data_IF_660388812046
#
_entry.id   IF_660388812046
#
_cell.length_a   1.000
_cell.length_b   1.000
_cell.length_c   1.000
_cell.angle_alpha   90.00
_cell.angle_beta   90.00
_cell.angle_gamma   90.00
#
_symmetry.space_group_name_H-M   'P 1'
#
loop_
_entity.id
_entity.type
_entity.pdbx_description
1 polymer ?
#
# COMPACT_ATOMS: atom_id res chain seq x y z
N UNK A 1 -45.52 9.79 38.49
CA UNK A 1 -44.45 9.01 38.42
C UNK A 1 -43.60 9.03 37.59
N UNK A 2 -42.33 8.85 37.73
CA UNK A 2 -41.41 9.39 37.72
C UNK A 2 -40.82 8.40 36.52
N UNK A 3 -41.14 9.48 34.85
CA UNK A 3 -40.68 8.23 33.91
C UNK A 3 -39.35 8.67 33.30
N UNK A 4 -38.25 7.23 33.42
CA UNK A 4 -37.04 7.23 33.58
C UNK A 4 -36.39 7.54 32.54
N UNK A 5 -35.92 8.54 32.35
CA UNK A 5 -34.69 9.07 31.23
C UNK A 5 -33.90 7.51 31.26
N UNK A 6 -34.03 6.83 30.50
CA UNK A 6 -33.11 6.07 29.90
C UNK A 6 -31.76 6.52 29.25
N UNK A 7 -30.51 6.40 29.42
CA UNK A 7 -29.04 7.06 29.43
C UNK A 7 -28.62 6.15 28.45
N UNK A 8 -28.98 6.74 27.65
CA UNK A 8 -28.17 6.70 25.86
C UNK A 8 -27.07 6.98 25.88
N UNK A 9 -25.86 5.91 26.61
CA UNK A 9 -24.57 6.26 25.97
C UNK A 9 -23.98 4.49 26.39
N UNK A 10 -24.34 3.77 25.72
CA UNK A 10 -23.55 2.00 25.33
C UNK A 10 -23.20 2.35 23.87
N UNK A 11 -22.89 3.00 23.53
CA UNK A 11 -22.54 2.74 21.84
C UNK A 11 -21.52 1.61 21.86
N UNK A 12 -21.85 0.24 21.99
CA UNK A 12 -20.89 -0.96 21.83
C UNK A 12 -19.89 -0.96 21.17
N UNK A 13 -18.48 -0.97 21.30
CA UNK A 13 -17.64 -0.57 20.37
C UNK A 13 -17.53 -1.54 19.20
N UNK A 14 -17.76 -0.89 18.05
CA UNK A 14 -17.41 -2.05 16.88
C UNK A 14 -16.11 -2.31 16.66
N UNK A 15 -16.03 -3.97 16.90
CA UNK A 15 -14.92 -4.94 16.18
C UNK A 15 -15.26 -5.31 14.77
N UNK A 16 -14.22 -4.88 14.19
CA UNK A 16 -14.27 -5.69 13.33
C UNK A 16 -14.06 -6.83 12.68
N UNK A 17 -14.67 -7.93 11.80
CA UNK A 17 -14.53 -9.64 11.76
C UNK A 17 -14.11 -10.25 11.13
N UNK A 18 -13.69 -9.14 9.80
CA UNK A 18 -13.52 -9.49 8.54
C UNK A 18 -12.33 -10.00 8.57
N UNK A 19 -11.71 -11.43 8.60
CA UNK A 19 -10.28 -12.26 8.46
C UNK A 19 -9.56 -11.56 7.24
N UNK A 20 -10.33 -11.70 5.63
CA UNK A 20 -9.32 -10.96 4.93
C UNK A 20 -8.97 -9.55 4.38
N UNK A 21 -8.06 -9.71 3.45
CA UNK A 21 -7.43 -8.24 3.22
C UNK A 21 -8.70 -7.24 2.37
N UNK A 22 -10.04 -8.18 2.09
CA UNK A 22 -11.24 -7.72 1.31
C UNK A 22 -12.26 -8.58 2.35
N UNK A 23 -13.26 -7.65 2.10
CA UNK A 23 -14.94 -8.45 2.79
C UNK A 23 -15.51 -9.55 1.68
N UNK A 24 -15.56 -10.39 2.19
CA UNK A 24 -16.29 -11.19 1.08
C UNK A 24 -17.57 -11.05 0.24
N UNK A 25 -18.38 -10.39 1.10
CA UNK A 25 -19.41 -9.72 -0.21
C UNK A 25 -19.17 -8.60 -0.83
N UNK A 26 -17.96 -7.92 -0.40
CA UNK A 26 -17.32 -7.17 -1.70
C UNK A 26 -16.81 -7.55 -2.67
N UNK A 27 -15.78 -8.69 -2.43
CA UNK A 27 -15.09 -9.26 -3.33
C UNK A 27 -16.39 -10.01 -4.20
N UNK A 28 -17.49 -10.71 -4.08
CA UNK A 28 -18.50 -11.30 -5.13
C UNK A 28 -19.42 -10.05 -5.39
N UNK A 29 -19.26 -9.02 -5.01
CA UNK A 29 -19.73 -7.48 -5.73
C UNK A 29 -19.20 -7.18 -6.28
N UNK A 30 -17.46 -7.23 -6.55
CA UNK A 30 -16.96 -6.45 -7.21
C UNK A 30 -16.72 -7.33 -8.88
N UNK A 31 -16.83 -8.81 -8.32
CA UNK A 31 -16.84 -10.23 -9.67
C UNK A 31 -18.17 -10.05 -10.31
N UNK A 32 -19.19 -9.55 -9.75
CA UNK A 32 -20.38 -9.53 -10.54
C UNK A 32 -20.63 -7.98 -10.94
N UNK A 33 -19.91 -7.25 -10.67
CA UNK A 33 -19.93 -5.93 -11.23
C UNK A 33 -18.80 -5.26 -12.21
N UNK A 34 -17.80 -6.51 -12.41
CA UNK A 34 -16.49 -6.44 -13.24
C UNK A 34 -15.63 -5.12 -13.00
N UNK A 35 -15.31 -5.29 -11.52
CA UNK A 35 -15.24 -3.73 -10.73
C UNK A 35 -13.61 -4.15 -10.09
N UNK A 36 -13.17 -5.50 -10.90
CA UNK A 36 -11.40 -6.09 -10.31
C UNK A 36 -10.64 -5.21 -10.75
N UNK A 37 -9.68 -4.65 -9.45
CA UNK A 37 -8.47 -3.62 -10.18
C UNK A 37 -7.86 -4.60 -11.03
N UNK A 38 -6.76 -4.19 -11.83
CA UNK A 38 -5.68 -4.68 -12.91
C UNK A 38 -4.58 -5.60 -11.74
N UNK A 39 -4.68 -4.99 -10.40
CA UNK A 39 -3.66 -5.36 -9.16
C UNK A 39 -4.22 -6.32 -8.63
N UNK A 40 -4.89 -6.76 -8.39
CA UNK A 40 -6.55 -7.74 -7.92
C UNK A 40 -6.40 -8.97 -8.77
N UNK A 41 -6.17 -9.02 -10.30
CA UNK A 41 -6.65 -9.52 -11.42
C UNK A 41 -5.89 -10.80 -11.49
N UNK A 42 -5.82 -12.17 -11.53
CA UNK A 42 -5.15 -13.61 -11.54
C UNK A 42 -4.55 -13.59 -13.05
N UNK A 43 -3.11 -13.94 -12.64
CA UNK A 43 -2.11 -14.04 -14.03
C UNK A 43 -2.06 -15.48 -14.15
N UNK A 44 -2.26 -15.50 -15.79
CA UNK A 44 -1.82 -16.78 -16.29
C UNK A 44 -0.08 -17.54 -16.31
N UNK A 45 0.33 -18.18 -17.08
CA UNK A 45 1.47 -18.55 -17.32
C UNK A 45 1.94 -17.73 -17.98
N UNK A 46 1.50 -17.11 -19.07
CA UNK A 46 2.31 -16.16 -19.50
C UNK A 46 2.66 -14.46 -19.60
N UNK A 47 1.92 -14.71 -18.34
CA UNK A 47 2.37 -12.94 -17.67
C UNK A 47 0.30 -12.49 -18.02
N UNK A 48 -0.37 -13.11 -18.84
CA UNK A 48 -1.66 -12.94 -19.17
C UNK A 48 -2.81 -11.62 -18.15
N UNK A 49 -3.70 -10.66 -17.69
CA UNK A 49 -4.04 -10.68 -16.88
C UNK A 49 -5.71 -11.77 -17.08
N UNK A 50 -5.91 -11.68 -16.50
CA UNK A 50 -7.35 -13.14 -16.25
C UNK A 50 -8.58 -11.85 -15.65
N UNK A 51 -9.46 -12.34 -16.19
CA UNK A 51 -10.64 -11.30 -15.77
C UNK A 51 -11.56 -12.38 -14.72
N UNK A 52 -10.87 -12.65 -13.74
CA UNK A 52 -11.11 -13.10 -12.56
C UNK A 52 -10.41 -12.48 -11.19
N UNK A 53 -10.61 -12.78 -9.96
CA UNK A 53 -9.35 -11.91 -8.89
C UNK A 53 -8.76 -13.25 -8.46
N UNK A 54 -7.90 -12.59 -8.17
CA UNK A 54 -6.58 -13.23 -7.25
C UNK A 54 -7.31 -13.46 -6.15
N UNK A 55 -7.32 -14.18 -5.08
CA UNK A 55 -8.01 -14.28 -3.53
C UNK A 55 -7.28 -13.67 -3.19
N UNK A 56 -5.99 -14.08 -3.28
CA UNK A 56 -4.93 -13.50 -2.52
C UNK A 56 -4.27 -11.86 -2.53
N UNK A 57 -5.02 -11.49 -3.52
CA UNK A 57 -4.57 -10.31 -3.76
C UNK A 57 -5.76 -8.72 -3.69
N UNK A 58 -6.94 -9.45 -3.33
CA UNK A 58 -8.16 -8.54 -3.24
C UNK A 58 -8.12 -7.87 -1.85
N UNK A 59 -8.12 -6.47 -1.65
CA UNK A 59 -8.06 -6.10 -1.00
C UNK A 59 -9.31 -4.92 -0.93
N UNK A 60 -9.88 -4.47 0.12
CA UNK A 60 -10.61 -3.68 0.49
C UNK A 60 -11.00 -1.97 -0.49
N UNK A 61 -11.63 -1.81 -0.82
CA UNK A 61 -11.39 -0.35 -1.53
C UNK A 61 -12.03 0.76 -0.29
N UNK A 62 -11.62 1.64 -0.55
CA UNK A 62 -12.13 2.81 -0.29
C UNK A 62 -13.73 3.28 -0.42
N UNK A 63 -14.59 3.21 0.47
CA UNK A 63 -15.99 4.02 0.07
C UNK A 63 -15.92 4.81 1.23
N UNK A 64 -17.03 5.96 0.55
CA UNK A 64 -17.49 7.14 1.24
C UNK A 64 -18.78 6.77 2.22
N UNK A 65 -18.54 7.28 3.37
CA UNK A 65 -19.66 7.05 4.26
C UNK A 65 -20.91 7.44 3.42
N UNK A 66 -22.05 6.66 3.48
CA UNK A 66 -23.38 6.97 2.85
C UNK A 66 -24.65 7.59 4.46
N UNK A 67 -25.15 8.18 3.57
CA UNK A 67 -25.79 8.61 5.07
C UNK A 67 -26.91 7.69 5.52
N UNK A 68 -26.97 7.34 6.78
CA UNK A 68 -27.98 6.59 7.07
C UNK A 68 -27.46 4.62 6.89
N UNK A 69 -26.28 4.56 6.11
CA UNK A 69 -25.53 2.90 5.72
C UNK A 69 -25.56 2.58 7.00
N UNK A 70 -25.63 1.77 7.70
CA UNK A 70 -25.49 0.71 8.56
C UNK A 70 -24.02 0.13 8.40
N UNK A 71 -23.08 0.00 8.99
CA UNK A 71 -21.61 -0.29 9.23
C UNK A 71 -21.94 -1.68 9.81
N UNK A 72 -21.47 -2.51 9.14
CA UNK A 72 -21.53 -3.90 9.55
C UNK A 72 -20.10 -4.43 10.13
N UNK A 73 -20.25 -5.41 11.37
CA UNK A 73 -19.18 -5.88 11.80
C UNK A 73 -18.02 -6.60 10.55
N UNK A 74 -18.77 -7.73 9.75
CA UNK A 74 -18.56 -8.30 8.60
C UNK A 74 -17.64 -7.57 7.83
N UNK A 75 -17.90 -6.77 7.68
CA UNK A 75 -17.74 -5.32 6.58
C UNK A 75 -15.91 -4.45 6.85
N UNK A 76 -15.83 -4.69 8.42
CA UNK A 76 -14.93 -3.94 8.82
C UNK A 76 -13.42 -4.99 9.59
N UNK A 77 -12.05 -4.96 8.75
CA UNK A 77 -11.25 -5.46 8.71
C UNK A 77 -10.76 -5.13 10.92
N UNK A 78 -10.20 -6.45 11.67
CA UNK A 78 -9.74 -6.12 12.93
C UNK A 78 -7.96 -5.43 12.69
N UNK A 79 -7.56 -5.19 13.73
CA UNK A 79 -6.42 -4.10 13.31
C UNK A 79 -5.30 -5.20 12.38
N UNK A 80 -5.26 -6.60 13.67
CA UNK A 80 -4.04 -7.30 12.88
C UNK A 80 -3.99 -7.72 11.24
N UNK A 81 -5.20 -7.80 11.14
CA UNK A 81 -5.76 -7.97 9.69
C UNK A 81 -5.15 -6.54 9.22
N UNK A 82 -6.07 -5.30 9.43
CA UNK A 82 -5.11 -4.01 9.15
C UNK A 82 -4.05 -4.25 8.87
N UNK A 83 -2.97 -4.40 9.55
CA UNK A 83 -1.31 -4.39 9.66
C UNK A 83 -0.81 -5.87 8.89
N UNK A 84 -1.86 -6.83 8.48
CA UNK A 84 -1.52 -7.64 7.23
C UNK A 84 -1.37 -7.50 5.93
N UNK A 85 -2.45 -6.64 5.87
CA UNK A 85 -3.19 -5.58 4.27
C UNK A 85 -2.14 -4.89 4.13
N UNK A 86 -1.44 -4.26 5.07
CA UNK A 86 -0.70 -2.95 4.96
C UNK A 86 0.96 -3.78 4.64
N UNK A 87 1.15 -4.64 4.82
CA UNK A 87 2.21 -5.24 4.87
C UNK A 87 2.39 -5.91 3.48
N UNK A 88 1.26 -6.23 3.39
CA UNK A 88 1.10 -6.66 1.62
C UNK A 88 1.19 -5.71 0.97
N UNK A 89 0.36 -4.56 0.92
CA UNK A 89 0.73 -3.41 0.20
C UNK A 89 2.06 -2.64 -0.28
N UNK A 90 2.90 -2.67 0.80
CA UNK A 90 3.92 -2.05 0.72
C UNK A 90 4.99 -3.11 0.45
N UNK A 91 4.93 -4.46 0.65
CA UNK A 91 5.93 -5.02 0.88
C UNK A 91 5.81 -6.06 -0.72
N UNK A 92 4.27 -6.17 -1.62
CA UNK A 92 3.93 -6.97 -2.68
C UNK A 92 3.78 -5.54 -3.57
N UNK A 93 3.05 -5.01 -3.46
CA UNK A 93 2.24 -4.10 -4.25
C UNK A 93 2.88 -2.88 -4.65
N UNK A 94 3.72 -2.28 -3.70
CA UNK A 94 4.40 -1.02 -4.28
C UNK A 94 5.82 -1.64 -4.57
N UNK A 95 6.36 -2.60 -4.87
CA UNK A 95 7.68 -3.34 -5.56
C UNK A 95 7.30 -3.78 -6.69
N UNK A 96 5.68 -4.24 -7.05
CA UNK A 96 5.48 -4.09 -8.65
C UNK A 96 6.22 -3.60 -9.49
N UNK A 97 6.94 -4.33 -10.40
CA UNK A 97 7.50 -3.16 -11.86
C UNK A 97 6.59 -3.73 -13.34
N UNK A 98 5.75 -4.49 -13.43
CA UNK A 98 5.13 -5.30 -14.77
C UNK A 98 3.70 -3.94 -14.55
N UNK A 99 3.25 -3.24 -14.12
CA UNK A 99 2.60 -1.56 -13.70
C UNK A 99 3.28 -0.79 -14.00
N UNK A 100 2.92 0.92 -13.83
CA UNK A 100 3.00 1.82 -14.32
C UNK A 100 3.16 2.23 -12.34
N UNK A 101 4.01 2.87 -12.05
CA UNK A 101 3.98 3.40 -10.65
C UNK A 101 2.48 4.01 -10.19
N UNK A 102 2.20 4.99 -11.34
CA UNK A 102 0.93 5.91 -11.19
C UNK A 102 -0.16 4.66 -10.68
N UNK A 103 -0.62 3.38 -11.69
CA UNK A 103 -1.27 3.14 -11.28
C UNK A 103 -1.12 2.24 -9.81
N UNK A 104 0.15 1.83 -9.46
CA UNK A 104 0.47 1.12 -8.47
C UNK A 104 0.23 2.37 -7.26
N UNK A 105 0.53 3.56 -7.30
CA UNK A 105 0.07 4.44 -6.09
C UNK A 105 -1.58 4.92 -5.77
N UNK A 106 -2.48 5.22 -7.32
CA UNK A 106 -3.62 4.98 -7.39
C UNK A 106 -4.51 4.14 -6.44
N UNK A 107 -3.86 2.79 -6.71
CA UNK A 107 -4.47 1.73 -5.48
C UNK A 107 -4.07 1.25 -4.49
N UNK A 108 -2.59 1.83 -4.13
CA UNK A 108 -2.35 2.09 -2.90
C UNK A 108 -3.02 3.11 -1.52
N UNK A 109 -2.84 4.34 -2.51
CA UNK A 109 -3.73 5.22 -1.78
C UNK A 109 -4.93 4.68 -1.58
N UNK A 110 -5.71 4.39 -2.39
CA UNK A 110 -7.59 3.79 -1.80
C UNK A 110 -7.32 3.21 -1.07
N UNK A 111 -6.48 2.10 -0.88
CA UNK A 111 -6.51 0.51 -0.01
C UNK A 111 -6.04 1.33 1.33
N UNK A 112 -5.13 2.11 1.39
CA UNK A 112 -4.86 2.80 3.12
C UNK A 112 -5.81 3.94 3.23
N UNK A 113 -6.60 4.74 2.56
CA UNK A 113 -7.82 5.31 2.57
C UNK A 113 -9.00 4.27 3.32
N UNK A 114 -8.93 2.81 3.14
CA UNK A 114 -9.96 1.90 3.19
C UNK A 114 -9.17 1.37 5.01
N UNK A 115 -8.02 1.13 5.13
CA UNK A 115 -7.34 0.79 5.94
C UNK A 115 -7.53 1.75 7.10
N UNK A 116 -7.48 3.00 6.67
CA UNK A 116 -7.69 4.12 7.88
C UNK A 116 -8.92 4.08 8.05
N UNK A 117 -10.12 4.26 7.44
CA UNK A 117 -11.43 4.10 7.90
C UNK A 117 -11.63 2.83 8.65
N UNK A 118 -11.51 1.87 8.50
CA UNK A 118 -11.67 0.31 9.43
C UNK A 118 -11.09 0.73 10.73
N UNK A 119 -9.72 1.42 10.85
CA UNK A 119 -9.31 2.09 12.57
C UNK A 119 -10.18 3.27 12.88
N UNK A 120 -10.55 3.66 11.79
CA UNK A 120 -11.52 4.88 12.79
C UNK A 120 -12.46 4.77 13.60
N UNK A 121 -13.40 3.75 11.86
CA UNK A 121 -14.73 2.90 12.88
C UNK A 121 -14.87 2.15 14.40
N UNK A 122 -13.54 1.58 14.23
CA UNK A 122 -13.62 0.61 15.51
C UNK A 122 -12.64 1.48 16.81
N UNK A 123 -12.05 3.13 16.01
CA UNK A 123 -11.67 3.54 17.22
C UNK A 123 -10.32 3.50 17.77
N UNK A 124 -9.43 2.63 16.62
CA UNK A 124 -8.37 1.85 17.19
C UNK A 124 -6.83 3.00 17.60
N UNK A 125 -6.91 3.16 18.65
CA UNK A 125 -5.72 4.10 19.42
C UNK A 125 -4.84 2.92 20.32
N UNK A 126 -4.32 2.19 19.25
CA UNK A 126 -3.29 1.28 20.13
C UNK A 126 -1.56 1.63 19.11
N UNK A 127 -0.98 0.89 19.71
CA UNK A 127 0.63 1.07 19.31
C UNK A 127 0.79 0.34 17.33
N UNK A 128 -0.25 -0.72 17.67
CA UNK A 128 0.07 -0.81 15.61
C UNK A 128 -0.94 -0.28 14.97
N UNK A 129 -1.78 0.54 15.65
CA UNK A 129 -2.82 1.76 14.48
C UNK A 129 -1.74 2.41 14.72
N UNK A 130 -0.77 3.04 15.57
CA UNK A 130 0.16 4.00 15.23
C UNK A 130 0.69 3.65 14.30
N UNK A 131 1.45 2.60 14.07
CA UNK A 131 2.56 1.85 13.40
C UNK A 131 1.98 2.19 12.03
N UNK A 132 0.56 1.70 11.52
CA UNK A 132 -0.01 1.72 10.48
C UNK A 132 -0.13 2.97 10.14
N UNK A 133 -0.71 4.08 10.77
CA UNK A 133 -0.39 5.59 10.34
C UNK A 133 0.80 6.15 10.08
N UNK A 134 2.01 5.62 10.90
CA UNK A 134 3.51 6.47 10.41
C UNK A 134 3.74 5.64 9.03
N UNK A 135 3.42 4.41 8.70
CA UNK A 135 3.32 3.65 7.62
C UNK A 135 2.78 4.17 5.86
N UNK A 136 1.60 4.65 6.51
CA UNK A 136 0.78 6.03 5.61
C UNK A 136 1.46 7.12 5.28
N UNK A 137 2.09 7.73 6.64
CA UNK A 137 2.99 8.96 6.40
C UNK A 137 4.17 8.24 5.15
N UNK A 138 4.84 7.80 5.88
CA UNK A 138 6.19 7.22 5.21
C UNK A 138 5.73 6.94 3.38
N UNK A 139 4.71 6.62 3.03
CA UNK A 139 4.25 6.13 1.82
C UNK A 139 4.13 7.75 0.99
N UNK A 140 3.07 8.39 1.66
CA UNK A 140 2.76 9.83 1.07
C UNK A 140 3.72 10.39 0.57
N UNK A 141 4.94 10.43 1.77
CA UNK A 141 6.07 11.21 1.60
C UNK A 141 6.68 10.87 0.73
N UNK A 142 6.79 9.10 0.10
CA UNK A 142 7.62 8.43 -0.61
C UNK A 142 7.18 8.84 -2.02
N UNK A 143 5.73 8.77 -2.10
CA UNK A 143 4.82 8.69 -3.23
C UNK A 143 5.29 10.31 -3.83
N UNK A 144 5.08 11.39 -3.16
CA UNK A 144 5.19 13.01 -3.60
C UNK A 144 6.00 13.36 -3.81
N UNK A 145 7.75 12.27 -3.34
CA UNK A 145 9.14 12.39 -4.12
C UNK A 145 9.18 11.81 -5.23
N UNK A 146 8.73 10.60 -5.59
CA UNK A 146 9.28 9.69 -6.75
C UNK A 146 7.99 10.23 -7.81
N UNK A 147 6.78 11.13 -7.30
CA UNK A 147 5.99 11.60 -8.62
C UNK A 147 6.44 13.24 -9.00
N UNK A 148 7.71 13.60 -8.22
CA UNK A 148 7.36 15.20 -8.30
C UNK A 148 7.61 15.60 -10.07
N UNK A 149 8.11 14.80 -10.53
CA UNK A 149 8.35 15.23 -12.21
C UNK A 149 7.19 14.64 -13.17
N UNK A 150 6.22 13.48 -12.74
CA UNK A 150 5.14 13.33 -13.29
C UNK A 150 4.29 14.12 -13.44
N UNK A 151 3.49 13.86 -15.11
CA UNK A 151 2.34 14.66 -15.34
C UNK A 151 1.03 14.79 -14.22
N UNK A 152 0.06 15.54 -14.22
CA UNK A 152 -0.92 15.84 -13.14
C UNK A 152 -2.46 14.70 -13.50
N UNK A 153 -1.50 13.93 -14.80
CA UNK A 153 -2.96 13.11 -14.89
C UNK A 153 -2.58 11.98 -14.14
N UNK A 154 -1.38 11.57 -13.86
CA UNK A 154 -0.77 10.35 -13.36
C UNK A 154 -1.07 10.15 -11.79
N UNK A 155 -1.20 11.51 -11.49
CA UNK A 155 -1.16 12.25 -9.49
C UNK A 155 -1.15 13.22 -9.12
N UNK A 156 -1.80 13.35 -8.89
CA UNK A 156 -2.93 14.72 -7.84
C UNK A 156 -2.17 14.91 -6.37
N UNK A 157 -1.12 15.63 -6.46
CA UNK A 157 -0.15 16.29 -5.87
C UNK A 157 -1.01 16.72 -4.19
N UNK A 158 -2.24 17.73 -4.91
CA UNK A 158 -3.11 18.54 -3.78
C UNK A 158 -3.82 16.88 -2.58
N UNK A 159 -4.18 16.04 -3.82
CA UNK A 159 -5.22 15.25 -2.97
C UNK A 159 -3.64 14.03 -1.70
N UNK A 160 -2.58 14.09 -2.46
CA UNK A 160 -1.73 13.42 -1.56
C UNK A 160 -1.39 14.25 -0.51
N UNK A 161 -0.86 15.28 -0.56
CA UNK A 161 -0.45 16.36 0.32
C UNK A 161 -1.50 16.69 1.23
N UNK A 162 -2.71 16.56 1.08
CA UNK A 162 -3.80 16.75 1.94
C UNK A 162 -4.17 14.74 2.72
N UNK A 163 -3.78 13.95 2.37
CA UNK A 163 -4.09 12.41 3.18
C UNK A 163 -2.50 12.48 3.65
N UNK A 164 -1.47 13.06 3.35
CA UNK A 164 -0.02 12.80 4.21
C UNK A 164 -0.29 14.29 5.28
N UNK A 165 -0.84 15.64 5.32
CA UNK A 165 -1.28 16.14 6.36
C UNK A 165 -2.03 15.39 7.47
N UNK A 166 -3.00 15.23 7.09
CA UNK A 166 -4.65 14.53 7.60
C UNK A 166 -4.15 13.55 8.66
N UNK A 167 -3.07 12.18 7.66
CA UNK A 167 -2.59 10.74 8.72
C UNK A 167 -1.50 11.67 9.51
N UNK A 168 -0.48 12.48 9.48
CA UNK A 168 0.36 13.25 10.41
C UNK A 168 -0.12 14.04 11.68
N UNK A 169 -1.12 14.75 11.18
CA UNK A 169 -1.91 15.29 12.31
C UNK A 169 -2.93 14.13 13.22
N UNK A 170 -3.07 13.23 12.77
CA UNK A 170 -3.60 11.85 13.24
C UNK A 170 -2.53 11.18 14.17
N UNK A 171 -1.23 10.96 13.53
CA UNK A 171 0.17 10.31 14.44
C UNK A 171 0.06 11.83 15.14
N UNK A 172 0.47 12.68 15.67
CA UNK A 172 0.40 13.25 16.46
C UNK A 172 0.08 13.81 17.68
N UNK A 173 -1.69 13.66 17.56
CA UNK A 173 -2.48 13.45 18.01
C UNK A 173 -2.14 11.97 19.08
N UNK A 174 -2.19 10.83 18.31
CA UNK A 174 -1.87 9.56 18.86
C UNK A 174 -0.45 9.91 19.84
N UNK A 175 0.55 10.22 19.81
CA UNK A 175 1.32 10.11 20.43
C UNK A 175 1.22 10.99 21.82
N UNK A 176 0.35 11.97 21.80
CA UNK A 176 -0.18 13.21 22.78
C UNK A 176 -0.67 12.04 23.55
N UNK A 177 -1.71 11.03 23.12
CA UNK A 177 -2.84 10.30 23.77
C UNK A 177 -1.50 8.78 24.24
N UNK A 178 -0.65 8.81 23.86
CA UNK A 178 -0.04 7.16 24.30
C UNK A 178 1.00 7.96 25.45
N UNK A 179 1.61 9.40 25.36
CA UNK A 179 2.17 9.52 26.34
C UNK A 179 1.61 10.12 27.83
N UNK A 180 0.37 10.67 27.71
CA UNK A 180 -0.67 11.10 28.67
C UNK A 180 -0.72 9.79 29.32
N UNK A 181 -1.25 8.29 28.64
CA UNK A 181 -1.60 6.94 29.34
C UNK A 181 0.01 6.51 30.48
N UNK A 182 1.33 6.64 29.72
CA UNK A 182 1.86 6.54 29.93
C UNK A 182 2.68 7.26 31.34
N UNK A 183 1.93 8.96 31.59
CA UNK A 183 2.25 9.14 32.56
C UNK A 183 0.97 8.89 33.70
N UNK A 184 0.05 8.35 33.17
CA UNK A 184 -0.81 8.48 34.34
C UNK A 184 -0.21 6.67 34.91
N UNK A 185 -0.12 5.85 34.07
CA UNK A 185 0.37 4.41 34.55
C UNK A 185 1.99 4.51 35.32
N UNK A 186 2.13 5.17 36.11
CA UNK A 186 3.97 4.79 37.06
C UNK A 186 4.20 3.23 36.73
N UNK A 187 5.17 3.25 36.93
CA UNK A 187 6.43 2.12 36.11
C UNK A 187 6.31 1.29 37.18
N UNK A 188 5.07 0.95 37.40
CA UNK A 188 4.66 -0.93 38.42
C UNK A 188 3.88 -1.46 36.75
N UNK A 189 4.93 -2.06 36.35
CA UNK A 189 4.47 -3.65 35.22
C UNK A 189 3.56 -3.03 34.40
N UNK A 190 4.33 -2.38 33.39
CA UNK A 190 3.34 -2.60 31.63
C UNK A 190 4.59 -3.58 31.28
N UNK A 191 3.82 -5.39 31.49
CA UNK A 191 4.79 -5.79 29.93
C UNK A 191 3.85 -5.91 29.09
N UNK A 192 4.97 -5.06 28.06
CA UNK A 192 4.30 -4.71 27.12
C UNK A 192 3.89 -5.99 26.03
N UNK A 193 4.51 -6.58 26.51
CA UNK A 193 4.56 -8.34 25.52
C UNK A 193 3.07 -8.80 25.20
N UNK A 194 2.29 -8.48 25.78
CA UNK A 194 0.74 -9.16 25.69
C UNK A 194 0.46 -8.62 24.16
N UNK A 195 0.70 -7.28 23.04
CA UNK A 195 0.54 -6.97 22.03
C UNK A 195 1.55 -7.18 21.15
N UNK A 196 2.72 -7.83 21.85
CA UNK A 196 3.65 -9.03 20.31
C UNK A 196 3.55 -10.53 20.03
N UNK A 197 2.79 -11.11 20.61
CA UNK A 197 2.65 -12.63 20.80
C UNK A 197 1.57 -13.02 19.74
N UNK A 198 1.83 -12.59 18.47
CA UNK A 198 0.67 -13.47 17.29
C UNK A 198 2.25 -14.27 16.95
N UNK A 199 2.44 -15.39 17.40
CA UNK A 199 3.63 -16.23 16.61
C UNK A 199 2.40 -17.36 15.28
N UNK A 200 2.21 -16.22 14.15
CA UNK A 200 1.59 -16.62 12.86
C UNK A 200 2.41 -18.08 12.80
N UNK A 201 1.65 -19.56 12.85
CA UNK A 201 1.97 -20.66 12.62
C UNK A 201 0.55 -20.65 12.36
N UNK A 202 -0.36 -20.68 11.01
CA UNK A 202 -1.34 -21.88 10.62
C UNK A 202 -0.54 -22.29 9.21
N UNK A 203 -0.46 -23.44 8.81
CA UNK A 203 -0.61 -24.01 7.64
C UNK A 203 -2.05 -24.43 7.56
N UNK A 204 -2.17 -23.39 6.43
CA UNK A 204 -3.40 -23.67 5.41
C UNK A 204 -3.30 -24.94 5.05
N UNK A 205 -3.75 -26.11 5.65
CA UNK A 205 -4.12 -26.98 4.76
C UNK A 205 -4.84 -26.53 3.25
N UNK A 206 -4.36 -27.17 2.03
CA UNK A 206 -4.79 -27.39 0.74
C UNK A 206 -6.22 -28.19 1.02
N UNK A 207 -7.36 -27.82 0.97
CA UNK A 207 -8.46 -28.55 0.84
C UNK A 207 -8.61 -29.03 -0.63
N UNK A 208 -8.49 -29.95 -1.40
CA UNK A 208 -8.50 -30.42 -2.58
C UNK A 208 -10.10 -30.29 -2.68
N UNK A 209 -11.11 -29.72 -3.13
CA UNK A 209 -12.28 -30.02 -3.30
C UNK A 209 -12.12 -30.94 -4.42
N UNK A 210 -12.39 -32.24 -3.97
CA UNK A 210 -12.55 -32.85 -4.97
C UNK A 210 -14.17 -33.43 -4.86
N UNK A 211 -15.45 -33.46 -5.86
CA UNK A 211 -16.47 -33.84 -5.55
C UNK A 211 -16.92 -33.86 -7.22
N UNK A 212 -16.72 -34.93 -7.67
CA UNK A 212 -17.22 -35.79 -8.95
C UNK A 212 -17.93 -36.58 -8.51
N UNK A 213 -19.23 -36.81 -8.58
CA UNK A 213 -19.98 -37.27 -9.53
C UNK A 213 -21.17 -36.98 -9.60
N UNK A 214 -21.86 -37.29 -11.15
CA UNK A 214 -23.02 -37.34 -11.92
C UNK A 214 -24.40 -37.58 -11.43
N UNK A 215 -24.97 -37.20 -12.05
CA UNK A 215 -26.70 -37.78 -12.37
C UNK A 215 -27.24 -37.14 -13.77
N UNK A 216 -27.13 -38.31 -14.44
CA UNK A 216 -27.73 -37.83 -15.93
C UNK A 216 -28.96 -38.15 -15.99
N UNK A 217 -29.78 -37.31 -16.53
CA UNK A 217 -31.47 -37.47 -16.95
C UNK A 217 -31.69 -37.38 -18.31
N UNK A 218 -31.39 -37.73 -19.26
CA UNK A 218 -32.43 -37.45 -20.61
C UNK A 218 -33.76 -37.54 -20.10
N UNK A 219 -34.28 -36.69 -21.38
CA UNK A 219 -35.85 -36.39 -21.44
C UNK A 219 -36.43 -35.50 -22.14
N UNK A 220 -36.01 -35.28 -23.60
CA UNK A 220 -36.24 -34.77 -24.91
C UNK A 220 -37.70 -34.54 -25.15
N UNK A 221 -38.24 -33.53 -25.37
CA UNK A 221 -39.45 -33.42 -26.59
C UNK A 221 -39.06 -31.43 -26.99
N UNK A 222 -38.87 -32.00 -28.29
CA UNK A 222 -38.75 -30.28 -29.34
C UNK A 222 -40.33 -29.99 -29.86
N UNK A 223 -40.54 -28.66 -29.82
CA UNK A 223 -41.40 -28.32 -30.91
C UNK A 223 -40.91 -26.70 -31.54
N UNK A 224 -40.79 -27.09 -32.78
CA UNK A 224 -40.33 -25.60 -34.16
C UNK A 224 -41.44 -25.29 -33.96
N UNK A 225 -41.75 -23.84 -34.09
CA UNK A 225 -42.46 -23.00 -35.05
C UNK A 225 -41.75 -21.82 -35.48
N UNK A 226 -41.19 -21.74 -36.96
CA UNK A 226 -41.01 -20.40 -37.65
C UNK A 226 -42.55 -19.86 -37.96
N UNK A 227 -42.58 -18.14 -37.68
CA UNK A 227 -43.06 -18.11 -38.61
C UNK A 227 -42.46 -16.31 -39.06
N UNK A 228 -42.14 -16.05 -40.75
CA UNK A 228 -41.64 -14.78 -41.56
C UNK A 228 -42.69 -13.78 -41.71
N UNK A 229 -42.01 -12.19 -41.52
CA UNK A 229 -42.53 -11.25 -42.71
C UNK A 229 -41.76 -10.19 -41.63
N UNK A 230 -40.85 -9.29 -41.95
CA UNK A 230 -40.66 -8.31 -43.32
C UNK A 230 -41.56 -6.97 -43.90
N UNK A 231 -40.90 -6.37 -44.42
CA UNK A 231 -41.07 -4.63 -45.09
C UNK A 231 -40.86 -3.36 -44.48
N UNK A 232 -39.03 -2.81 -45.40
CA UNK A 232 -39.03 -2.28 -45.73
C UNK A 232 -39.22 -0.77 -45.17
N UNK A 233 -38.73 0.11 -45.27
CA UNK A 233 -38.16 1.08 -46.52
C UNK A 233 -36.95 2.02 -45.62
N UNK A 234 -35.61 2.09 -46.57
CA UNK A 234 -35.67 3.28 -47.41
C UNK A 234 -35.15 4.46 -46.55
N UNK A 235 -34.19 5.50 -46.99
CA UNK A 235 -33.06 6.03 -47.66
C UNK A 235 -31.74 6.68 -47.40
N UNK A 236 -30.82 6.03 -47.81
CA UNK A 236 -29.74 7.26 -49.06
C UNK A 236 -29.40 7.96 -48.13
N UNK A 237 -28.38 8.94 -48.37
CA UNK A 237 -27.26 9.38 -48.82
C UNK A 237 -25.81 9.57 -48.13
N UNK A 238 -24.72 9.40 -48.70
CA UNK A 238 -24.17 9.27 -50.14
C UNK A 238 -22.30 9.32 -50.05
N UNK A 239 -21.43 8.57 -50.61
CA UNK A 239 -20.33 8.93 -51.21
C UNK A 239 -19.52 9.86 -50.76
N UNK A 240 -18.12 10.08 -51.27
CA UNK A 240 -17.58 9.45 -52.22
C UNK A 240 -15.87 9.98 -52.01
N UNK A 241 -15.33 8.80 -51.76
CA UNK A 241 -13.91 8.42 -53.03
C UNK A 241 -12.14 9.07 -52.38
N UNK A 242 -11.69 8.41 -52.68
CA UNK A 242 -10.17 8.02 -52.71
C UNK A 242 -9.17 9.17 -53.93
N UNK A 243 -8.31 9.47 -53.82
CA UNK A 243 -6.57 8.98 -53.54
C UNK A 243 -5.10 9.18 -53.11
N UNK A 244 -4.47 8.94 -52.51
CA UNK A 244 -3.34 8.10 -53.21
C UNK A 244 -2.17 8.94 -53.07
N UNK A 245 -0.90 8.10 -53.30
CA UNK A 245 0.56 8.39 -53.27
C UNK A 245 1.16 8.73 -51.86
N UNK A 246 2.38 8.67 -51.65
CA UNK A 246 3.64 7.73 -51.71
C UNK A 246 4.56 8.00 -51.07
N UNK A 247 5.38 6.70 -50.92
CA UNK A 247 7.02 6.74 -50.27
C UNK A 247 7.08 5.00 -50.07
N UNK A 248 8.12 4.56 -50.28
CA UNK A 248 8.94 3.61 -50.56
C UNK A 248 10.02 4.06 -50.28
N UNK A 249 11.28 3.39 -48.86
CA UNK A 249 12.42 2.84 -49.60
C UNK A 249 12.79 2.07 -48.54
N UNK A 250 12.97 0.72 -48.42
CA UNK A 250 13.83 -0.33 -48.00
C UNK A 250 15.24 0.08 -48.07
N UNK A 251 15.93 -0.58 -47.19
CA UNK A 251 17.06 -1.41 -47.99
C UNK A 251 17.93 -1.99 -46.84
N UNK A 252 17.97 -3.74 -46.88
CA UNK A 252 18.83 -4.89 -46.24
C UNK A 252 20.13 -4.80 -46.51
N UNK A 253 20.95 -5.16 -45.55
CA UNK A 253 22.59 -6.21 -45.67
C UNK A 253 23.67 -5.89 -44.80
N UNK A 254 23.37 -7.23 -44.31
CA UNK A 254 24.12 -8.57 -44.84
C UNK A 254 25.89 -8.70 -43.68
N UNK A 255 25.84 -9.24 -43.46
CA UNK A 255 27.13 -10.37 -42.91
C UNK A 255 28.41 -10.29 -43.51
N UNK A 256 29.61 -10.38 -42.57
CA UNK A 256 30.51 -11.42 -42.69
C UNK A 256 31.71 -11.41 -41.48
N UNK A 257 32.19 -12.63 -41.20
CA UNK A 257 32.94 -13.64 -40.25
C UNK A 257 34.13 -12.95 -39.83
N UNK A 258 34.80 -13.06 -38.79
CA UNK A 258 36.08 -14.22 -39.28
C UNK A 258 36.60 -14.53 -37.64
N UNK A 259 37.10 -15.69 -37.64
CA UNK A 259 37.81 -16.63 -37.10
C UNK A 259 38.44 -16.76 -35.51
N UNK A 260 38.29 -17.20 -34.62
CA UNK A 260 39.10 -18.71 -34.66
C UNK A 260 40.88 -19.07 -34.23
N UNK A 261 40.90 -19.71 -32.93
CA UNK A 261 41.79 -20.26 -32.45
C UNK A 261 41.77 -21.42 -31.51
N UNK A 262 41.62 -22.45 -32.06
CA UNK A 262 42.02 -24.06 -31.77
C UNK A 262 43.38 -23.92 -30.83
N UNK A 263 43.63 -24.73 -29.75
CA UNK A 263 42.89 -26.27 -29.21
C UNK A 263 43.66 -26.94 -28.62
N UNK A 264 43.70 -28.10 -27.94
CA UNK A 264 44.15 -29.07 -27.84
C UNK A 264 43.50 -30.06 -26.64
N UNK A 265 42.72 -31.47 -27.24
CA UNK A 265 42.38 -32.22 -26.42
C UNK A 265 43.62 -32.95 -25.65
N UNK A 266 43.65 -33.80 -24.92
CA UNK A 266 43.88 -35.05 -24.09
C UNK A 266 43.27 -35.88 -23.68
N UNK A 267 42.42 -36.67 -23.43
CA UNK A 267 41.80 -37.40 -22.78
C UNK A 267 42.48 -38.40 -22.10
N UNK A 268 42.39 -38.78 -20.90
CA UNK A 268 43.43 -40.16 -20.14
C UNK A 268 42.61 -40.61 -18.72
N UNK A 269 41.84 -41.50 -18.89
CA UNK A 269 41.16 -42.40 -18.03
C UNK A 269 41.71 -43.27 -17.31
N UNK A 270 41.54 -43.13 -15.93
CA UNK A 270 40.44 -43.54 -14.94
C UNK A 270 40.91 -44.01 -13.44
N UNK A 271 40.33 -43.67 -12.36
CA UNK A 271 40.06 -44.63 -11.32
C UNK A 271 38.95 -44.03 -10.27
N UNK A 272 37.87 -44.15 -10.37
CA UNK A 272 36.70 -44.40 -8.85
C UNK A 272 37.73 -44.02 -7.57
N UNK A 273 37.19 -42.90 -6.86
CA UNK A 273 36.67 -43.16 -4.95
C UNK A 273 35.13 -42.48 -5.23
N UNK A 274 34.49 -42.96 -4.60
CA UNK A 274 33.46 -42.70 -4.18
C UNK A 274 33.41 -41.46 -3.13
N UNK A 275 32.04 -40.19 -3.78
CA UNK A 275 32.21 -39.28 -2.69
C UNK A 275 30.60 -39.33 -2.71
N UNK A 276 30.01 -39.22 -1.06
CA UNK A 276 29.18 -39.07 -0.60
C UNK A 276 28.85 -37.31 -0.60
N UNK A 277 27.47 -37.28 -1.28
CA UNK A 277 27.00 -35.52 -1.50
C UNK A 277 27.25 -35.10 0.35
N UNK A 278 27.49 -34.25 0.28
CA UNK A 278 27.55 -33.21 1.70
C UNK A 278 26.26 -32.79 1.52
N UNK A 279 25.44 -32.70 3.31
CA UNK A 279 24.45 -32.53 3.45
C UNK A 279 24.11 -31.10 3.27
N UNK A 280 23.56 -30.28 2.54
CA UNK A 280 22.92 -28.97 2.46
C UNK A 280 22.88 -28.56 4.05
N UNK A 281 23.73 -27.40 4.56
CA UNK A 281 23.62 -26.85 6.22
C UNK A 281 23.00 -25.84 4.95
N UNK A 282 21.70 -25.46 5.32
CA UNK A 282 20.40 -24.57 5.08
C UNK A 282 21.09 -23.51 6.57
N UNK A 283 21.84 -22.47 5.87
CA UNK A 283 22.13 -21.54 6.28
C UNK A 283 20.77 -20.44 7.09
N UNK A 284 20.02 -21.16 8.12
CA UNK A 284 19.24 -19.93 8.90
C UNK A 284 19.76 -18.33 8.81
N UNK A 285 19.77 -17.62 8.06
CA UNK A 285 20.53 -16.49 8.52
C UNK A 285 18.71 -16.32 8.67
N UNK A 286 19.31 -15.74 10.91
CA UNK A 286 18.24 -15.69 11.71
C UNK A 286 18.11 -14.21 11.52
N UNK A 287 17.48 -13.40 10.67
CA UNK A 287 17.20 -11.70 11.20
C UNK A 287 16.18 -11.90 12.20
N UNK A 288 17.75 -11.40 13.02
CA UNK A 288 17.12 -10.52 14.32
C UNK A 288 16.50 -9.12 13.89
N UNK A 289 15.09 -9.29 13.96
CA UNK A 289 14.21 -8.12 13.71
C UNK A 289 14.55 -6.81 14.66
N UNK A 290 15.29 -5.93 14.68
CA UNK A 290 15.89 -5.15 15.43
C UNK A 290 14.61 -4.45 16.11
N UNK A 291 14.05 -4.69 17.77
CA UNK A 291 13.22 -4.04 18.18
C UNK A 291 13.07 -2.98 18.09
N UNK A 292 12.02 -1.85 17.23
CA UNK A 292 12.07 -0.83 17.29
C UNK A 292 11.41 -0.29 18.20
N UNK A 293 12.18 0.38 19.33
CA UNK A 293 11.30 1.17 20.70
C UNK A 293 10.26 2.34 20.05
N UNK A 294 9.71 2.35 21.16
CA UNK A 294 8.29 3.49 20.66
C UNK A 294 8.70 4.82 20.67
N UNK A 295 10.01 5.11 21.46
CA UNK A 295 10.67 6.55 21.02
C UNK A 295 11.26 6.69 19.81
N UNK A 296 12.36 5.80 19.62
CA UNK A 296 12.36 6.15 18.37
C UNK A 296 11.69 6.18 16.92
N UNK A 297 10.37 5.62 16.88
CA UNK A 297 9.06 6.08 16.12
C UNK A 297 8.79 7.05 16.19
N UNK A 298 8.83 7.73 17.83
CA UNK A 298 8.07 8.84 17.85
C UNK A 298 8.94 10.47 17.11
N UNK A 299 9.94 9.89 17.06
CA UNK A 299 11.14 10.93 17.09
C UNK A 299 11.03 11.34 15.47
N UNK A 300 10.94 9.88 14.59
CA UNK A 300 11.31 9.87 13.17
C UNK A 300 9.36 10.62 12.82
N UNK A 301 8.33 9.81 13.50
CA UNK A 301 7.08 10.99 13.34
C UNK A 301 6.97 12.70 13.42
N UNK A 302 8.22 13.25 14.82
CA UNK A 302 7.93 14.28 14.86
C UNK A 302 8.58 14.90 13.61
N UNK A 303 10.20 14.76 13.46
CA UNK A 303 10.93 15.07 12.50
C UNK A 303 10.13 15.19 11.18
N UNK A 304 9.38 14.20 10.97
CA UNK A 304 8.62 14.53 9.36
C UNK A 304 7.46 15.44 9.58
N UNK A 305 6.98 15.51 10.61
CA UNK A 305 5.80 16.68 11.03
C UNK A 305 6.13 17.84 10.67
N UNK A 306 7.68 18.14 11.52
CA UNK A 306 8.66 19.58 11.19
C UNK A 306 9.03 20.01 9.71
N UNK A 307 9.45 18.35 9.06
CA UNK A 307 9.80 18.80 7.65
C UNK A 307 8.30 19.04 6.95
N UNK A 308 7.54 18.31 6.89
CA UNK A 308 6.39 18.39 6.08
C UNK A 308 5.79 20.00 6.55
N UNK A 309 5.83 20.52 7.82
CA UNK A 309 5.43 21.82 7.71
C UNK A 309 6.42 23.18 8.16
N UNK A 310 7.34 22.49 7.44
CA UNK A 310 8.42 23.46 7.03
C UNK A 310 8.49 25.34 7.51
N UNK A 311 8.91 26.12 8.86
CA UNK A 311 8.28 27.25 8.62
C UNK A 311 6.94 27.44 9.41
N UNK A 312 6.32 26.85 9.83
CA UNK A 312 5.12 26.66 10.49
C UNK A 312 5.47 26.76 11.89
N UNK A 313 5.12 27.98 12.68
CA UNK A 313 4.98 28.81 14.02
C UNK A 313 4.55 27.37 14.89
N UNK A 314 3.40 27.33 14.37
CA UNK A 314 2.31 26.84 15.56
C UNK A 314 2.94 25.48 15.69
N UNK A 315 3.53 25.03 14.64
CA UNK A 315 4.72 23.29 14.39
C UNK A 315 5.60 23.36 15.55
N UNK A 316 6.08 24.32 15.17
CA UNK A 316 7.16 24.59 16.25
C UNK A 316 7.21 24.48 17.57
N UNK A 317 5.74 25.03 17.79
CA UNK A 317 5.43 25.72 19.09
C UNK A 317 5.18 24.43 19.68
N UNK A 318 4.28 23.65 19.46
CA UNK A 318 3.47 21.80 19.60
C UNK A 318 5.01 20.89 19.63
N UNK A 319 5.70 20.77 18.83
CA UNK A 319 7.36 20.40 19.42
C UNK A 319 7.91 20.51 20.59
N UNK A 320 7.61 21.87 21.05
CA UNK A 320 8.41 22.53 21.93
C UNK A 320 7.99 22.30 23.27
N UNK A 321 6.44 21.90 22.98
CA UNK A 321 5.78 21.00 24.39
C UNK A 321 5.71 20.03 24.48
N UNK A 322 6.71 19.25 23.60
CA UNK A 322 6.93 17.71 23.62
C UNK A 322 7.78 17.47 24.98
N UNK A 323 7.91 16.57 25.03
CA UNK A 323 9.02 16.07 26.24
C UNK A 323 10.43 16.07 26.33
N UNK A 324 11.29 16.49 27.45
CA UNK A 324 12.42 16.92 26.72
C UNK A 324 13.13 15.18 26.39
N UNK A 325 12.81 14.10 26.22
CA UNK A 325 13.84 13.34 25.72
C UNK A 325 13.60 13.12 24.44
N UNK A 326 12.80 13.56 23.78
CA UNK A 326 11.95 13.43 22.14
C UNK A 326 12.64 14.80 21.53
N UNK A 327 12.71 15.86 22.07
CA UNK A 327 13.97 17.17 21.79
C UNK A 327 15.34 17.19 21.72
N UNK A 328 15.52 16.09 22.63
CA UNK A 328 17.01 16.25 22.49
C UNK A 328 17.59 14.65 21.45
N UNK A 329 16.54 14.71 20.55
CA UNK A 329 17.05 13.43 19.39
C UNK A 329 17.88 14.30 18.47
N UNK A 330 18.86 13.64 17.52
CA UNK A 330 19.32 13.99 17.21
C UNK A 330 19.01 14.91 15.87
N UNK A 331 17.89 13.77 14.89
CA UNK A 331 17.21 14.37 14.05
C UNK A 331 15.83 15.26 14.72
N UNK A 332 15.49 15.13 15.37
CA UNK A 332 14.42 16.13 16.11
C UNK A 332 14.81 17.81 16.26
N UNK A 333 16.61 17.71 16.90
CA UNK A 333 17.61 18.63 16.84
C UNK A 333 17.52 19.32 15.82
N UNK A 334 18.19 18.30 14.79
CA UNK A 334 18.54 18.92 13.13
C UNK A 334 17.40 19.35 12.63
N UNK A 335 16.31 18.98 12.70
CA UNK A 335 14.85 19.67 11.89
C UNK A 335 14.27 21.03 12.33
N UNK A 336 14.39 21.13 14.08
CA UNK A 336 14.43 22.34 14.67
C UNK A 336 15.92 23.77 14.34
N UNK A 337 16.65 23.20 14.75
CA UNK A 337 17.64 24.05 13.45
C UNK A 337 17.64 24.43 11.93
N UNK A 338 16.70 23.69 11.12
CA UNK A 338 16.16 23.92 10.17
C UNK A 338 15.20 24.81 9.96
N UNK A 339 14.11 24.51 10.98
CA UNK A 339 12.50 25.54 10.74
C UNK A 339 13.48 26.65 12.21
N UNK A 340 14.31 26.92 12.28
CA UNK A 340 15.06 28.02 13.12
C UNK A 340 15.78 28.48 12.01
N UNK A 341 16.85 28.06 11.14
CA UNK A 341 17.15 28.79 10.16
C UNK A 341 16.33 29.32 8.67
N UNK A 342 15.30 28.26 8.62
CA UNK A 342 14.13 29.03 7.65
C UNK A 342 13.20 30.27 8.18
N UNK A 343 12.74 30.51 9.34
CA UNK A 343 12.60 31.72 9.75
C UNK A 343 13.58 32.59 9.97
N UNK A 344 14.21 32.43 10.11
CA UNK A 344 15.41 33.49 9.61
C UNK A 344 15.70 33.88 8.32
N UNK A 345 15.51 33.44 7.27
CA UNK A 345 15.83 33.36 5.85
C UNK A 345 16.66 32.92 5.57
N UNK A 346 17.84 32.53 6.07
CA UNK A 346 18.71 31.58 5.93
C UNK A 346 18.49 30.59 5.61
N UNK A 347 18.09 30.49 4.02
CA UNK A 347 17.76 29.29 3.33
C UNK A 347 19.39 28.70 2.98
N UNK A 348 20.52 29.04 2.62
CA UNK A 348 21.54 28.36 2.54
C UNK A 348 22.14 27.57 3.81
N UNK A 349 21.91 27.72 4.70
CA UNK A 349 21.81 27.23 6.13
C UNK A 349 20.46 25.74 6.49
N UNK A 350 19.57 25.94 5.70
CA UNK A 350 18.35 25.07 5.72
C UNK A 350 19.17 24.11 4.61
N UNK A 351 19.55 24.27 3.36
CA UNK A 351 20.25 23.38 2.20
C UNK A 351 21.17 22.76 2.77
N UNK A 352 22.06 23.72 3.42
CA UNK A 352 23.19 22.70 4.29
C UNK A 352 22.91 21.90 5.24
N UNK A 353 21.66 21.91 6.29
CA UNK A 353 21.70 21.53 7.18
C UNK A 353 20.73 20.05 6.72
N UNK A 354 19.85 20.13 5.36
CA UNK A 354 19.11 19.20 4.56
C UNK A 354 20.14 17.85 4.05
N UNK A 355 21.13 18.21 3.85
CA UNK A 355 22.72 16.58 3.32
C UNK A 355 22.31 15.99 4.64
N UNK A 356 22.12 16.51 6.11
CA UNK A 356 22.69 15.62 7.07
C UNK A 356 21.16 14.58 7.45
N UNK A 357 19.94 14.67 6.39
CA UNK A 357 18.95 14.28 6.81
C UNK A 357 18.90 12.77 6.31
N UNK A 358 18.22 11.82 7.00
CA UNK A 358 17.89 10.77 6.27
C UNK A 358 17.07 10.29 5.65
N UNK A 359 17.61 9.28 4.57
CA UNK A 359 16.58 10.13 2.97
C UNK A 359 15.28 9.92 3.17
N UNK A 360 14.49 9.29 4.07
CA UNK A 360 12.85 9.64 3.67
C UNK A 360 12.68 11.20 4.40
N UNK A 361 13.41 11.58 5.51
CA UNK A 361 13.46 12.89 5.76
C UNK A 361 13.68 13.87 4.65
N UNK A 362 14.95 13.09 3.78
CA UNK A 362 14.99 14.48 2.06
C UNK A 362 14.05 14.24 1.80
N UNK A 363 13.34 13.20 1.39
CA UNK A 363 12.22 13.46 0.71
C UNK A 363 10.53 14.40 1.06
N UNK A 364 10.58 14.30 2.97
CA UNK A 364 10.10 15.11 3.25
C UNK A 364 10.27 16.60 2.63
N UNK A 365 11.32 16.71 3.00
CA UNK A 365 12.13 18.39 2.91
C UNK A 365 12.18 19.00 1.59
N UNK A 366 11.90 17.97 0.09
CA UNK A 366 12.20 18.49 -1.42
C UNK A 366 10.45 19.17 -1.44
N UNK A 367 9.40 18.60 -0.64
CA UNK A 367 8.41 19.60 -0.80
C UNK A 367 8.31 20.63 -1.04
N UNK A 368 9.75 21.38 -0.60
CA UNK A 368 9.91 23.07 -0.20
C UNK A 368 10.97 23.64 -1.09
N UNK A 369 11.35 23.18 -1.72
CA UNK A 369 12.40 23.05 -2.35
C UNK A 369 12.71 23.77 -4.16
N UNK A 370 11.27 23.93 -4.18
CA UNK A 370 10.60 24.81 -5.56
C UNK A 370 10.27 26.22 -4.50
N UNK A 371 10.26 26.50 -3.39
CA UNK A 371 10.32 27.49 -2.70
C UNK A 371 11.17 27.91 -2.33
N UNK A 372 12.78 27.49 -1.91
CA UNK A 372 13.94 27.87 -1.35
C UNK A 372 14.66 28.66 -3.03
N UNK A 373 14.07 28.22 -3.93
CA UNK A 373 14.98 28.33 -4.98
C UNK A 373 14.38 30.00 -6.06
N UNK A 374 13.01 30.69 -5.81
CA UNK A 374 12.65 31.53 -5.67
C UNK A 374 13.30 32.66 -4.43
#
# INVERSE_FOLDING_TARGET
MAGQEKSKDEHQHLVGICMGMCPNAEVRLRQREKMIHPLEMAIDSNGQRLNYPQARAMVKMYSRPAAGQQIKATDIRPVPVLMKTLRYLLANVCCRKDVSWALVYQFVSDRLQAIRQDLCVQRGRNVMALQIYQAAVRFYIYAHYRTCEHELKDFDPFLNMKQLVDTLSLVMSLYQELDLVSSIVAPDKVDLTDYTSFNGYDEESEEEDSDSDSKVDDGAETKIVQDSKASEKGTSSGGETIPGLEGDNNTVGDHDDNSSGSGSVKAGNTQEREKVLPSERKNKKQYHGDTVSCSSLQEEGVALYMLVNLGNEETIMNVLRLHQNIKCSKLVSLTLKMNLAWLSHNYYRVLKLSTCLPPLCQCAFHIHLTVIQR
#
